data_IF_026047592818
#
_entry.id   IF_026047592818
#
_cell.length_a   1.000
_cell.length_b   1.000
_cell.length_c   1.000
_cell.angle_alpha   90.00
_cell.angle_beta   90.00
_cell.angle_gamma   90.00
#
_symmetry.space_group_name_H-M   'P 1'
#
loop_
_entity.id
_entity.type
_entity.pdbx_description
1 polymer ?
#
# COMPACT_ATOMS: atom_id res chain seq x y z
N UNK A 1 7.16 -13.37 -20.09
CA UNK A 1 8.70 -13.06 -19.21
C UNK A 1 8.93 -11.63 -19.19
N UNK A 2 10.07 -10.82 -19.60
CA UNK A 2 10.39 -9.43 -19.73
C UNK A 2 9.39 -8.28 -19.55
N UNK A 3 8.49 -8.20 -19.98
CA UNK A 3 6.62 -7.42 -19.68
C UNK A 3 6.58 -7.54 -18.23
N UNK A 4 5.98 -8.77 -17.81
CA UNK A 4 5.90 -9.22 -16.23
C UNK A 4 6.81 -8.53 -15.53
N UNK A 5 7.66 -8.83 -15.73
CA UNK A 5 9.02 -8.20 -14.55
C UNK A 5 8.54 -6.54 -14.80
N UNK A 6 8.68 -5.77 -16.00
CA UNK A 6 8.88 -4.88 -15.71
C UNK A 6 7.50 -4.42 -15.43
N UNK A 7 6.40 -4.80 -15.64
CA UNK A 7 4.87 -4.47 -14.69
C UNK A 7 5.30 -4.34 -13.35
N UNK A 8 5.81 -5.53 -12.81
CA UNK A 8 5.77 -5.71 -11.41
C UNK A 8 7.00 -4.68 -10.83
N UNK A 9 7.73 -4.18 -11.15
CA UNK A 9 9.13 -3.08 -11.10
C UNK A 9 8.06 -1.69 -10.36
N UNK A 10 7.45 -1.72 -11.59
CA UNK A 10 6.76 -0.29 -12.00
C UNK A 10 5.70 -0.16 -10.51
N UNK A 11 4.74 -1.56 -10.48
CA UNK A 11 3.61 -1.62 -9.35
C UNK A 11 4.66 -1.63 -8.04
N UNK A 12 5.82 -1.91 -7.40
CA UNK A 12 6.59 -2.57 -6.50
C UNK A 12 6.57 -0.60 -6.51
N UNK A 13 7.29 0.42 -7.12
CA UNK A 13 7.98 1.29 -7.11
C UNK A 13 6.58 2.46 -6.35
N UNK A 14 5.51 2.02 -7.08
CA UNK A 14 4.45 3.08 -6.79
C UNK A 14 3.68 2.40 -5.22
N UNK A 15 3.78 1.19 -4.65
CA UNK A 15 3.31 0.94 -3.88
C UNK A 15 4.13 1.64 -2.47
N UNK A 16 5.87 1.54 -2.50
CA UNK A 16 6.65 2.15 -1.66
C UNK A 16 6.59 3.42 -1.87
N UNK A 17 6.32 4.42 -2.52
CA UNK A 17 6.08 5.46 -2.56
C UNK A 17 4.18 5.94 -1.98
N UNK A 18 3.41 4.82 -2.04
CA UNK A 18 2.06 4.83 -1.65
C UNK A 18 2.28 4.53 -0.14
N UNK A 19 3.16 3.64 0.27
CA UNK A 19 3.13 3.13 1.89
C UNK A 19 3.98 4.34 2.46
N UNK A 20 4.96 4.70 1.85
CA UNK A 20 5.53 5.70 2.95
C UNK A 20 4.74 7.39 2.69
N UNK A 21 3.68 7.54 1.75
CA UNK A 21 2.87 8.63 2.08
C UNK A 21 1.99 8.27 3.44
N UNK A 22 1.70 7.18 3.23
CA UNK A 22 0.96 6.77 4.40
C UNK A 22 1.31 7.11 5.88
N UNK A 23 0.51 7.84 6.15
CA UNK A 23 1.15 8.67 8.11
C UNK A 23 0.76 7.45 8.44
N UNK A 24 1.37 6.94 9.73
CA UNK A 24 1.64 6.00 10.73
C UNK A 24 1.40 6.72 12.22
N UNK A 25 -0.62 6.99 12.32
CA UNK A 25 -1.01 7.48 13.45
C UNK A 25 -0.53 6.76 14.73
N UNK A 26 0.16 7.34 15.45
CA UNK A 26 0.55 6.95 16.22
C UNK A 26 0.04 6.17 17.55
N UNK A 27 0.29 5.29 17.63
CA UNK A 27 -0.85 4.35 18.48
C UNK A 27 -0.46 4.31 20.29
N UNK A 28 1.30 5.18 20.84
CA UNK A 28 1.41 4.90 21.56
C UNK A 28 1.86 6.36 22.67
N UNK A 29 1.07 7.41 22.46
CA UNK A 29 1.00 8.72 23.06
C UNK A 29 -0.18 9.21 23.61
N UNK A 30 -0.91 8.73 24.78
CA UNK A 30 -1.69 9.47 25.90
C UNK A 30 -2.96 8.27 25.81
N UNK A 31 -3.28 8.62 27.27
CA UNK A 31 -4.32 7.60 27.50
C UNK A 31 -5.90 7.92 27.73
N UNK A 32 -6.36 9.31 26.95
CA UNK A 32 -7.40 9.82 27.61
C UNK A 32 -7.34 11.08 26.56
N UNK A 33 -8.97 10.83 24.97
CA UNK A 33 -9.02 11.77 24.33
C UNK A 33 -8.03 11.92 22.93
N UNK A 34 -8.32 11.56 22.13
CA UNK A 34 -8.38 12.28 20.65
C UNK A 34 -7.85 11.03 19.40
N UNK A 35 -9.11 10.06 19.49
CA UNK A 35 -9.43 9.00 18.49
C UNK A 35 -9.18 10.19 17.18
N UNK A 36 -8.20 10.63 16.54
CA UNK A 36 -8.08 11.44 15.22
C UNK A 36 -8.91 10.40 14.28
N UNK A 37 -9.87 10.12 14.23
CA UNK A 37 -10.50 9.71 13.24
C UNK A 37 -10.04 9.85 11.67
N UNK A 38 -9.25 8.99 10.83
CA UNK A 38 -8.43 9.30 10.22
C UNK A 38 -9.95 9.66 8.97
N UNK A 39 -9.71 10.74 8.15
CA UNK A 39 -10.53 11.88 8.04
C UNK A 39 -9.94 11.81 6.16
N UNK A 40 -11.06 11.37 5.17
CA UNK A 40 -11.52 11.74 3.91
C UNK A 40 -9.94 11.04 2.68
N UNK A 41 -8.88 11.47 3.13
CA UNK A 41 -7.88 11.18 1.89
C UNK A 41 -7.17 9.83 2.49
N UNK A 42 -7.06 10.31 3.43
CA UNK A 42 -5.79 8.64 4.69
C UNK A 42 -6.62 7.92 4.47
N UNK A 43 -7.94 7.57 4.14
CA UNK A 43 -8.85 6.16 4.09
C UNK A 43 -8.71 5.62 2.74
N UNK A 44 -8.87 6.89 2.05
CA UNK A 44 -8.46 6.06 0.42
C UNK A 44 -7.46 6.02 0.10
N UNK A 45 -6.20 6.57 0.83
CA UNK A 45 -5.11 5.99 -0.08
C UNK A 45 -4.83 4.76 0.65
N UNK A 46 -5.48 4.45 1.88
CA UNK A 46 -4.75 3.08 2.65
C UNK A 46 -5.63 2.05 1.98
N UNK A 47 -7.14 2.19 1.57
CA UNK A 47 -7.73 1.02 0.92
C UNK A 47 -6.72 1.23 -0.24
N UNK A 48 -6.29 2.28 -1.22
CA UNK A 48 -6.01 2.05 -2.84
C UNK A 48 -4.76 1.18 -2.52
N UNK A 49 -3.61 1.17 -1.41
CA UNK A 49 -2.47 0.37 -1.30
C UNK A 49 -2.68 -0.99 -1.09
N UNK A 50 -3.70 -1.26 -0.14
CA UNK A 50 -3.98 -2.59 -0.13
C UNK A 50 -4.37 -3.27 -1.51
N UNK A 51 -5.56 -2.40 -2.11
CA UNK A 51 -5.68 -2.95 -3.77
C UNK A 51 -4.22 -3.09 -4.58
N UNK A 52 -3.15 -2.38 -4.60
CA UNK A 52 -2.76 -2.52 -5.35
C UNK A 52 -1.37 -3.56 -4.91
N UNK A 53 -1.82 -3.68 -3.94
CA UNK A 53 -0.76 -4.79 -3.07
C UNK A 53 -1.16 -6.31 -3.36
N UNK A 54 -2.58 -5.98 -3.30
CA UNK A 54 -2.99 -7.41 -3.85
C UNK A 54 -2.56 -8.17 -5.15
N UNK A 55 -2.99 -6.59 -6.00
CA UNK A 55 -2.47 -6.94 -7.30
C UNK A 55 -1.14 -7.37 -7.51
N UNK A 56 -0.42 -6.92 -6.68
CA UNK A 56 1.35 -6.95 -7.23
C UNK A 56 1.52 -8.20 -6.39
N UNK A 57 0.43 -9.16 -5.84
CA UNK A 57 1.21 -10.57 -4.90
C UNK A 57 0.31 -11.29 -6.02
N UNK A 58 -0.69 -10.64 -6.76
CA UNK A 58 -1.16 -11.41 -7.44
C UNK A 58 -0.08 -11.91 -8.91
N UNK A 59 0.23 -10.81 -9.42
CA UNK A 59 1.55 -10.21 -10.82
C UNK A 59 2.72 -11.38 -10.42
N UNK A 60 3.44 -11.25 -8.83
CA UNK A 60 4.07 -12.10 -8.28
C UNK A 60 3.86 -13.49 -8.68
N UNK A 61 2.70 -13.90 -8.11
CA UNK A 61 2.50 -15.14 -8.16
C UNK A 61 2.56 -16.06 -9.67
N UNK A 62 1.97 -15.15 -10.73
CA UNK A 62 2.18 -15.09 -11.93
C UNK A 62 3.45 -15.49 -12.27
N UNK A 63 4.06 -14.09 -12.12
CA UNK A 63 5.14 -13.98 -12.54
C UNK A 63 6.33 -15.46 -12.20
N UNK A 64 6.24 -15.86 -11.10
CA UNK A 64 6.63 -17.21 -10.90
C UNK A 64 6.18 -18.32 -11.20
N UNK A 65 5.12 -18.56 -11.65
CA UNK A 65 4.50 -19.55 -12.31
C UNK A 65 5.08 -19.50 -13.60
N UNK A 66 4.34 -18.35 -14.74
CA UNK A 66 4.78 -18.32 -15.80
C UNK A 66 6.22 -17.74 -16.51
#
# INVERSE_FOLDING_TARGET
MKILTIFQIIVSVFLIVLVLLQKRGGLLSSPQLFVFSKRGLEKKVFYLTWVLGAIFLVLAILNLIL
#
